data_IF_924637815631
#
_entry.id   IF_924637815631
#
_cell.length_a   1.000
_cell.length_b   1.000
_cell.length_c   1.000
_cell.angle_alpha   90.00
_cell.angle_beta   90.00
_cell.angle_gamma   90.00
#
_symmetry.space_group_name_H-M   'P 1'
#
loop_
_entity.id
_entity.type
_entity.pdbx_description
1 polymer ?
#
# COMPACT_ATOMS: atom_id res chain seq x y z
N UNK A 1 10.01 -16.60 -6.06
CA UNK A 1 9.77 -18.20 -5.52
C UNK A 1 8.28 -17.75 -4.40
N UNK A 2 7.18 -17.59 -4.30
CA UNK A 2 6.80 -18.91 -5.38
C UNK A 2 5.79 -19.98 -4.41
N UNK A 3 5.51 -19.63 -3.32
CA UNK A 3 4.97 -20.80 -2.05
C UNK A 3 3.09 -21.15 -2.26
N UNK A 4 2.64 -20.22 -3.42
CA UNK A 4 1.10 -20.42 -3.05
C UNK A 4 0.37 -21.74 -4.08
N UNK A 5 1.12 -22.48 -5.02
CA UNK A 5 1.14 -22.84 -6.60
C UNK A 5 0.27 -24.24 -6.49
N UNK A 6 0.42 -24.61 -4.91
CA UNK A 6 0.09 -25.71 -5.13
C UNK A 6 -1.35 -26.20 -4.57
N UNK A 7 -2.37 -26.04 -4.66
CA UNK A 7 -3.72 -25.81 -3.86
C UNK A 7 -4.62 -25.75 -5.22
N UNK A 8 -4.73 -25.71 -6.33
CA UNK A 8 -5.90 -25.49 -7.14
C UNK A 8 -6.19 -26.53 -7.96
N UNK A 9 -7.02 -27.33 -8.07
CA UNK A 9 -7.34 -28.22 -8.61
C UNK A 9 -8.42 -27.38 -9.53
N UNK A 10 -8.27 -27.50 -10.64
CA UNK A 10 -9.54 -26.70 -12.12
C UNK A 10 -10.73 -27.28 -11.71
N UNK A 11 -10.90 -26.25 -11.27
CA UNK A 11 -12.99 -25.99 -12.11
C UNK A 11 -13.52 -24.34 -12.33
N UNK A 12 -13.88 -24.23 -13.69
CA UNK A 12 -15.11 -23.63 -13.60
C UNK A 12 -15.61 -22.04 -13.15
N UNK A 13 -15.44 -20.96 -13.44
CA UNK A 13 -16.54 -19.88 -13.29
C UNK A 13 -17.52 -20.03 -13.33
N UNK A 14 -17.70 -20.32 -11.95
CA UNK A 14 -19.36 -19.52 -11.65
C UNK A 14 -20.06 -19.81 -10.57
N UNK A 15 -19.46 -19.14 -9.40
CA UNK A 15 -20.03 -19.51 -8.06
C UNK A 15 -20.38 -17.98 -7.57
N UNK A 16 -21.97 -17.61 -7.65
CA UNK A 16 -22.47 -16.38 -7.63
C UNK A 16 -22.16 -16.49 -5.67
N UNK A 17 -21.14 -15.55 -5.51
CA UNK A 17 -21.10 -15.19 -4.13
C UNK A 17 -22.48 -13.90 -3.74
N UNK A 18 -22.72 -14.42 -2.52
CA UNK A 18 -23.63 -13.28 -1.91
C UNK A 18 -23.58 -12.13 -1.72
N UNK A 19 -24.51 -11.17 -2.42
CA UNK A 19 -23.85 -9.98 -2.58
C UNK A 19 -24.13 -9.34 -0.78
N UNK A 20 -22.81 -9.06 -0.39
CA UNK A 20 -22.74 -8.33 0.53
C UNK A 20 -23.25 -6.86 -0.23
N UNK A 21 -24.35 -6.13 -0.13
CA UNK A 21 -24.71 -4.93 0.19
C UNK A 21 -23.46 -3.66 1.62
N UNK A 22 -22.44 -3.97 0.80
CA UNK A 22 -21.32 -3.46 1.73
C UNK A 22 -21.30 -1.98 1.17
N UNK A 23 -21.26 -1.32 1.98
CA UNK A 23 -21.18 0.12 1.89
C UNK A 23 -20.18 0.37 1.20
N UNK A 24 -20.23 1.52 -0.33
CA UNK A 24 -18.86 1.34 -1.23
C UNK A 24 -18.22 2.41 -0.02
N UNK A 25 -16.75 1.87 0.03
CA UNK A 25 -15.86 2.99 0.34
C UNK A 25 -15.69 4.16 -0.29
N UNK A 26 -14.70 5.43 -0.13
CA UNK A 26 -14.32 6.31 -0.86
C UNK A 26 -14.17 5.88 -2.02
N UNK A 27 -14.35 6.88 -2.97
CA UNK A 27 -14.32 7.10 -4.39
C UNK A 27 -15.32 5.63 -4.97
N UNK A 28 -16.22 4.98 -4.28
CA UNK A 28 -16.64 3.89 -4.99
C UNK A 28 -16.77 2.43 -4.80
N UNK A 29 -15.14 2.38 -3.83
CA UNK A 29 -13.73 1.19 -3.73
C UNK A 29 -14.22 0.10 -3.15
N UNK A 30 -14.52 -1.18 -3.69
CA UNK A 30 -14.87 -1.96 -2.34
C UNK A 30 -14.02 -3.34 -2.72
N UNK A 31 -13.87 -4.22 -1.85
CA UNK A 31 -13.46 -5.76 -2.17
C UNK A 31 -14.65 -6.53 -3.04
N UNK A 32 -13.95 -7.00 -4.41
CA UNK A 32 -14.86 -7.69 -5.20
C UNK A 32 -15.24 -6.84 -6.01
N UNK A 33 -14.97 -5.39 -6.03
CA UNK A 33 -15.37 -4.21 -7.37
C UNK A 33 -14.44 -4.11 -7.95
N UNK A 34 -14.34 -3.54 -9.58
CA UNK A 34 -13.08 -3.44 -10.48
C UNK A 34 -12.73 -2.01 -10.16
N UNK A 35 -10.98 -2.18 -10.77
CA UNK A 35 -10.48 -0.63 -10.60
C UNK A 35 -10.21 -0.35 -11.92
N UNK A 36 -10.46 0.48 -12.39
CA UNK A 36 -9.93 1.14 -13.75
C UNK A 36 -9.12 2.24 -13.42
N UNK A 37 -7.76 2.10 -13.96
CA UNK A 37 -7.14 3.24 -14.19
C UNK A 37 -6.87 4.07 -15.64
N UNK A 38 -6.50 5.27 -15.39
CA UNK A 38 -6.90 5.88 -16.87
C UNK A 38 -5.84 5.79 -17.54
N UNK A 39 -6.15 5.18 -18.86
CA UNK A 39 -5.35 4.86 -19.64
C UNK A 39 -4.32 5.77 -20.42
N UNK A 40 -4.11 7.07 -19.99
CA UNK A 40 -2.84 7.81 -20.46
C UNK A 40 -2.34 8.11 -19.29
N UNK A 41 -2.68 7.11 -18.13
CA UNK A 41 -1.45 7.79 -16.47
C UNK A 41 0.01 7.00 -17.03
N UNK A 42 -0.01 5.45 -17.66
CA UNK A 42 1.26 5.31 -17.74
C UNK A 42 2.30 6.12 -18.37
N UNK A 43 1.75 6.73 -19.41
CA UNK A 43 2.13 7.33 -20.58
C UNK A 43 2.80 9.00 -19.89
N UNK A 44 2.01 9.29 -18.78
CA UNK A 44 2.57 10.88 -18.07
C UNK A 44 3.43 10.38 -17.24
N UNK A 45 3.27 9.27 -16.82
CA UNK A 45 4.76 8.57 -15.81
C UNK A 45 5.99 8.33 -16.46
N UNK A 46 6.17 7.99 -17.65
CA UNK A 46 6.96 7.37 -18.02
C UNK A 46 8.10 8.32 -18.03
N UNK A 47 9.43 7.94 -17.71
CA UNK A 47 10.25 8.75 -17.80
C UNK A 47 10.79 9.24 -16.18
N UNK A 48 9.37 10.01 -15.36
CA UNK A 48 9.62 10.71 -14.38
C UNK A 48 9.44 9.62 -12.86
N UNK A 49 8.96 8.05 -13.01
CA UNK A 49 9.24 7.11 -12.01
C UNK A 49 9.10 6.07 -12.41
N UNK A 50 9.86 5.13 -11.89
CA UNK A 50 9.33 3.71 -11.77
C UNK A 50 8.65 3.14 -11.29
N UNK A 51 6.98 3.52 -10.87
CA UNK A 51 6.15 3.03 -10.62
C UNK A 51 5.60 2.78 -11.48
N UNK A 52 4.71 1.45 -11.56
CA UNK A 52 4.15 1.01 -12.53
C UNK A 52 2.40 1.35 -12.06
N UNK A 53 1.88 1.19 -13.79
CA UNK A 53 0.23 1.13 -13.83
C UNK A 53 -0.35 -0.04 -14.36
N UNK A 54 -1.42 -0.78 -12.84
CA UNK A 54 -2.01 -1.65 -13.66
C UNK A 54 -2.73 -1.94 -14.63
N UNK A 55 -3.05 -2.61 -15.19
CA UNK A 55 -4.74 -2.62 -16.35
C UNK A 55 -6.03 -3.09 -15.29
N UNK A 56 -6.78 -2.81 -15.62
CA UNK A 56 -8.29 -3.28 -14.80
C UNK A 56 -8.12 -4.28 -14.10
N UNK A 57 -8.36 -4.64 -12.67
CA UNK A 57 -8.06 -5.47 -11.84
C UNK A 57 -8.81 -5.35 -10.70
N UNK A 58 -8.96 -6.13 -10.39
CA UNK A 58 -10.74 -6.80 -9.36
C UNK A 58 -9.69 -6.83 -7.66
N UNK A 59 -10.52 -5.93 -6.93
CA UNK A 59 -9.85 -5.74 -5.97
C UNK A 59 -9.96 -7.02 -4.37
N UNK A 60 -9.07 -7.27 -4.14
CA UNK A 60 -9.21 -9.00 -3.56
C UNK A 60 -9.35 -8.45 -1.99
N UNK A 61 -8.96 -7.45 -1.37
CA UNK A 61 -8.87 -7.56 -0.05
C UNK A 61 -9.36 -5.66 -0.24
N UNK A 62 -9.81 -5.44 0.96
CA UNK A 62 -10.12 -4.20 1.28
C UNK A 62 -9.45 -4.12 3.03
N UNK A 63 -8.56 -3.21 3.40
CA UNK A 63 -8.06 -2.62 4.40
C UNK A 63 -8.62 -0.89 5.25
N UNK A 64 -8.38 -1.06 6.26
CA UNK A 64 -8.43 0.66 6.75
C UNK A 64 -7.65 0.51 8.10
N UNK A 65 -7.05 1.34 8.22
CA UNK A 65 -6.41 2.36 9.52
C UNK A 65 -6.89 3.56 9.97
N UNK A 66 -7.08 3.39 11.06
CA UNK A 66 -7.80 4.90 12.25
C UNK A 66 -5.96 5.18 12.61
N UNK A 67 -6.03 6.70 12.19
CA UNK A 67 -5.38 7.23 12.21
C UNK A 67 -5.41 8.15 13.65
N UNK A 68 -6.64 8.43 13.80
CA UNK A 68 -7.51 9.36 15.34
C UNK A 68 -7.70 10.29 14.04
N UNK A 69 -8.22 11.50 15.57
CA UNK A 69 -9.07 12.96 14.91
C UNK A 69 -9.59 12.79 13.41
N UNK A 70 -10.72 11.64 13.47
CA UNK A 70 -11.54 11.80 11.93
C UNK A 70 -10.22 11.60 10.73
N UNK A 71 -9.17 11.07 10.97
CA UNK A 71 -8.62 10.55 9.62
C UNK A 71 -8.18 9.10 9.61
N UNK A 72 -8.77 8.68 8.38
CA UNK A 72 -8.65 7.25 8.20
C UNK A 72 -7.58 7.12 6.72
N UNK A 73 -6.96 5.70 6.50
CA UNK A 73 -5.97 5.10 5.44
C UNK A 73 -7.70 4.22 4.59
N UNK A 74 -7.63 3.89 3.47
CA UNK A 74 -8.14 2.81 3.30
C UNK A 74 -7.19 2.50 2.55
N UNK A 75 -7.39 0.82 1.89
CA UNK A 75 -5.72 0.46 1.42
C UNK A 75 -7.22 -0.69 0.42
N UNK A 76 -6.47 -0.78 -0.67
CA UNK A 76 -7.38 -1.65 -1.78
C UNK A 76 -6.54 -2.91 -2.07
N UNK A 77 -6.01 -3.71 -2.20
CA UNK A 77 -5.08 -4.98 -2.72
C UNK A 77 -5.65 -5.60 -4.18
N UNK A 78 -5.16 -5.66 -4.73
CA UNK A 78 -5.72 -5.93 -6.14
C UNK A 78 -5.00 -7.38 -6.10
N UNK A 79 -6.45 -8.14 -7.04
CA UNK A 79 -6.09 -9.43 -6.52
C UNK A 79 -4.39 -10.38 -8.07
N UNK A 80 -3.61 -9.51 -8.03
CA UNK A 80 -2.79 -9.72 -8.72
C UNK A 80 -1.51 -9.66 -7.41
N UNK A 81 -1.75 -9.30 -6.85
CA UNK A 81 -0.90 -8.87 -5.82
C UNK A 81 0.37 -7.88 -5.43
N UNK A 82 0.64 -7.57 -6.50
CA UNK A 82 1.84 -6.54 -6.67
C UNK A 82 1.06 -5.27 -6.74
N UNK A 83 -0.10 -5.17 -6.63
CA UNK A 83 -0.63 -3.56 -6.72
C UNK A 83 -1.86 -3.26 -5.65
N UNK A 84 -1.50 -1.90 -4.54
CA UNK A 84 -2.45 -1.62 -4.53
C UNK A 84 -2.95 -0.08 -4.16
N UNK A 85 -3.98 0.13 -3.75
CA UNK A 85 -4.41 1.94 -3.63
C UNK A 85 -4.80 2.01 -2.27
N UNK A 86 -4.33 3.28 -1.86
CA UNK A 86 -4.59 3.55 -0.60
C UNK A 86 -5.75 5.47 -1.14
N UNK A 87 -6.50 5.40 0.07
CA UNK A 87 -7.23 6.27 0.22
C UNK A 87 -7.00 7.01 1.59
N UNK A 88 -6.54 8.39 1.85
CA UNK A 88 -6.35 9.35 2.73
C UNK A 88 -7.75 9.82 2.46
N UNK A 89 -8.26 9.86 4.06
CA UNK A 89 -9.88 10.54 4.12
C UNK A 89 -9.58 11.19 5.17
N UNK A 90 -10.02 12.26 5.63
CA UNK A 90 -10.66 13.31 7.06
C UNK A 90 -12.05 13.46 6.92
N UNK A 91 -12.77 13.34 7.81
CA UNK A 91 -14.26 13.57 8.75
C UNK A 91 -14.97 12.49 8.01
N UNK A 92 -16.08 13.40 7.22
CA UNK A 92 -17.69 11.67 6.97
C UNK A 92 -17.15 11.72 5.67
N UNK A 93 -15.72 11.24 5.04
CA UNK A 93 -15.49 10.78 3.75
C UNK A 93 -14.73 12.03 2.51
N UNK A 94 -14.33 12.55 3.11
CA UNK A 94 -13.63 13.98 2.34
C UNK A 94 -12.04 13.41 1.85
N UNK A 95 -11.56 13.34 0.97
CA UNK A 95 -10.92 12.75 0.24
C UNK A 95 -9.53 13.70 -0.07
N UNK A 96 -8.05 13.18 0.96
CA UNK A 96 -7.44 14.09 0.74
C UNK A 96 -6.22 13.51 -0.46
N UNK A 97 -6.15 12.62 0.01
CA UNK A 97 -4.92 11.59 -1.22
C UNK A 97 -5.47 10.32 -1.60
N UNK A 98 -4.84 10.33 -3.42
CA UNK A 98 -4.89 8.77 -3.63
C UNK A 98 -3.43 8.72 -3.92
N UNK A 99 -2.95 7.45 -3.62
CA UNK A 99 -1.66 6.77 -3.68
C UNK A 99 -1.79 5.61 -4.52
N UNK A 100 -1.32 5.10 -5.77
CA UNK A 100 -1.30 3.69 -6.08
C UNK A 100 0.19 3.33 -5.76
N UNK A 101 0.58 2.20 -5.13
CA UNK A 101 1.18 1.53 -4.81
C UNK A 101 2.00 0.18 -5.73
N UNK A 102 3.14 -0.14 -6.12
CA UNK A 102 3.44 -1.32 -6.18
C UNK A 102 4.61 -2.23 -5.15
N UNK A 103 4.42 -3.00 -4.80
CA UNK A 103 5.68 -4.09 -4.13
C UNK A 103 7.38 -3.91 -4.82
N UNK A 104 8.40 -3.53 -4.19
CA UNK A 104 9.27 -3.89 -4.75
C UNK A 104 10.01 -4.73 -4.50
N UNK A 105 9.96 -5.08 -2.72
CA UNK A 105 10.22 -6.44 -2.10
C UNK A 105 9.67 -6.67 -0.61
N UNK A 106 9.46 -8.08 -0.13
CA UNK A 106 8.89 -8.60 0.60
C UNK A 106 9.92 -9.54 1.39
N UNK A 107 10.10 -9.41 2.56
CA UNK A 107 11.31 -10.06 3.35
C UNK A 107 10.61 -10.41 4.28
N UNK A 108 10.35 -11.85 5.14
CA UNK A 108 10.42 -12.53 6.14
C UNK A 108 11.42 -12.30 6.80
N UNK A 109 11.04 -11.80 8.18
CA UNK A 109 12.01 -11.78 9.50
C UNK A 109 12.00 -12.47 10.27
N UNK A 110 12.94 -13.44 10.61
CA UNK A 110 13.37 -14.71 11.13
C UNK A 110 13.73 -14.70 12.67
N UNK A 111 14.22 -13.51 13.04
CA UNK A 111 15.14 -12.86 14.05
C UNK A 111 15.10 -11.33 14.65
N UNK A 112 14.72 -10.69 15.67
CA UNK A 112 14.76 -9.60 16.37
C UNK A 112 16.59 -9.06 15.60
N UNK A 113 17.46 -10.01 15.93
CA UNK A 113 18.59 -8.82 15.24
C UNK A 113 18.88 -9.14 13.58
N UNK A 114 18.01 -9.72 13.13
CA UNK A 114 17.97 -9.63 11.73
C UNK A 114 16.96 -8.16 11.18
N UNK A 115 15.98 -7.67 12.26
CA UNK A 115 14.79 -7.11 12.05
C UNK A 115 15.17 -5.88 13.11
N UNK A 116 16.83 -5.70 13.52
CA UNK A 116 17.28 -4.38 14.13
C UNK A 116 18.16 -4.32 12.95
N UNK A 117 18.85 -5.06 11.88
CA UNK A 117 19.64 -5.05 10.97
C UNK A 117 18.64 -4.12 9.90
N UNK A 118 17.82 -4.52 9.64
CA UNK A 118 16.26 -4.02 8.80
C UNK A 118 15.77 -2.99 8.72
N UNK A 119 15.52 -2.60 10.21
CA UNK A 119 14.64 -1.38 10.43
C UNK A 119 15.08 -0.84 11.91
N UNK A 120 15.79 -1.75 12.40
CA UNK A 120 16.44 -0.69 14.03
C UNK A 120 17.18 0.42 13.75
N UNK A 121 17.42 0.51 14.85
CA UNK A 121 18.73 2.23 14.70
C UNK A 121 20.06 2.20 13.97
N UNK A 122 20.38 1.08 13.66
CA UNK A 122 21.59 1.48 13.11
C UNK A 122 20.96 0.70 11.26
N UNK A 123 19.95 1.14 11.35
CA UNK A 123 19.48 0.99 9.66
C UNK A 123 19.34 2.72 8.87
N UNK A 124 19.19 2.46 7.95
CA UNK A 124 19.17 3.85 7.09
C UNK A 124 17.56 3.91 6.94
N UNK A 125 16.43 3.22 7.58
CA UNK A 125 15.06 3.55 7.32
C UNK A 125 14.85 4.27 8.70
N UNK A 126 13.96 5.52 8.54
CA UNK A 126 13.97 6.93 9.70
C UNK A 126 15.01 7.59 9.65
N UNK A 127 16.10 7.49 8.52
CA UNK A 127 16.91 8.63 8.37
C UNK A 127 16.50 10.19 7.62
N UNK A 128 16.88 11.32 7.53
CA UNK A 128 16.33 12.48 6.80
C UNK A 128 16.35 12.15 5.24
N UNK A 129 17.40 11.32 4.80
CA UNK A 129 16.94 10.84 3.34
C UNK A 129 16.86 9.60 3.50
N UNK A 130 16.80 8.49 2.46
CA UNK A 130 16.83 7.51 1.23
C UNK A 130 17.16 7.50 0.40
N UNK A 131 17.96 7.11 -0.04
CA UNK A 131 18.57 6.48 -1.46
C UNK A 131 18.30 5.20 -1.67
N UNK A 132 17.12 5.20 -2.82
CA UNK A 132 17.06 3.80 -3.32
C UNK A 132 17.23 3.73 -4.95
N UNK A 133 17.57 2.96 -5.34
CA UNK A 133 18.05 2.70 -6.79
C UNK A 133 18.27 3.98 -7.33
N UNK A 134 19.22 4.33 -7.12
CA UNK A 134 20.33 5.56 -7.12
C UNK A 134 19.58 6.87 -7.31
N UNK A 135 17.99 7.25 -6.57
CA UNK A 135 17.12 7.87 -6.27
C UNK A 135 17.22 8.26 -5.02
N UNK A 136 16.92 9.82 -4.66
CA UNK A 136 17.22 10.57 -3.02
C UNK A 136 15.69 10.51 -2.92
N UNK A 137 15.54 10.04 -1.85
CA UNK A 137 14.18 10.96 -1.00
C UNK A 137 14.19 11.27 -0.24
N UNK A 138 13.29 12.05 0.35
CA UNK A 138 13.07 12.92 1.77
C UNK A 138 12.21 12.15 2.31
N UNK A 139 12.37 11.98 3.89
CA UNK A 139 11.64 11.78 5.60
C UNK A 139 9.69 12.43 4.95
N UNK A 140 8.83 12.06 5.02
CA UNK A 140 7.95 12.78 5.30
C UNK A 140 7.04 12.84 6.65
N UNK A 141 7.82 11.65 7.21
CA UNK A 141 7.21 10.81 8.78
C UNK A 141 8.03 11.26 9.71
N UNK A 142 7.79 12.10 11.07
CA UNK A 142 8.70 12.40 11.69
C UNK A 142 9.40 13.61 11.72
N UNK A 143 9.96 14.18 12.73
CA UNK A 143 10.33 15.38 12.27
C UNK A 143 11.84 15.36 13.27
N UNK A 144 12.32 14.51 13.84
CA UNK A 144 13.72 14.67 14.23
C UNK A 144 14.78 15.10 13.31
N UNK A 145 15.87 15.03 13.53
CA UNK A 145 16.73 16.29 12.81
C UNK A 145 18.13 14.69 12.09
N UNK A 146 17.61 13.34 12.98
CA UNK A 146 18.54 12.50 13.13
C UNK A 146 17.73 11.21 12.22
N UNK A 147 17.67 10.19 12.85
CA UNK A 147 17.02 8.90 12.64
C UNK A 147 15.74 9.27 13.58
N UNK A 148 14.30 9.28 12.76
CA UNK A 148 13.08 8.59 13.72
C UNK A 148 12.31 7.43 13.90
N UNK A 149 11.91 7.25 15.19
CA UNK A 149 11.26 5.84 15.15
C UNK A 149 10.04 5.68 14.12
N UNK A 150 9.86 4.43 14.11
CA UNK A 150 9.11 4.35 12.70
C UNK A 150 7.43 4.46 13.18
N UNK A 151 6.23 4.79 12.49
CA UNK A 151 5.08 5.18 13.29
C UNK A 151 4.54 3.74 12.94
N UNK A 152 3.79 3.73 14.39
CA UNK A 152 2.97 2.68 14.61
C UNK A 152 1.71 2.39 13.97
N UNK A 153 0.98 1.88 13.08
CA UNK A 153 -0.29 1.61 12.63
C UNK A 153 -1.00 0.21 12.55
N UNK A 154 -2.43 0.41 13.01
CA UNK A 154 -3.21 -1.15 12.88
C UNK A 154 -4.04 -1.00 11.76
N UNK A 155 -3.63 -1.95 10.89
CA UNK A 155 -4.71 -2.40 9.58
C UNK A 155 -5.52 -3.33 10.17
N UNK A 156 -6.86 -3.46 9.65
CA UNK A 156 -7.89 -3.93 9.72
C UNK A 156 -8.07 -4.45 8.16
N UNK A 157 -7.88 -6.01 7.99
CA UNK A 157 -8.25 -6.13 6.28
C UNK A 157 -9.22 -7.29 6.47
N UNK A 158 -9.94 -7.41 5.18
CA UNK A 158 -11.25 -8.30 5.24
C UNK A 158 -10.79 -8.73 3.59
N UNK A 159 -11.15 -10.01 3.46
CA UNK A 159 -10.76 -10.77 2.23
C UNK A 159 -12.26 -11.34 2.15
N UNK A 160 -12.17 -12.22 0.82
CA UNK A 160 -13.28 -13.24 0.55
C UNK A 160 -13.66 -14.41 1.47
N UNK A 161 -12.40 -14.86 2.54
CA UNK A 161 -12.37 -15.58 3.34
C UNK A 161 -12.41 -15.58 4.87
N UNK A 162 -11.28 -14.24 4.66
CA UNK A 162 -11.50 -13.87 6.97
C UNK A 162 -11.55 -12.11 6.58
N UNK A 163 -11.05 -12.40 8.16
CA UNK A 163 -10.91 -10.71 8.47
C UNK A 163 -9.43 -11.18 9.50
N UNK A 164 -8.85 -10.12 9.44
CA UNK A 164 -7.44 -10.27 10.31
C UNK A 164 -6.98 -9.01 10.46
N UNK A 165 -5.89 -8.73 11.74
CA UNK A 165 -5.44 -7.65 11.58
C UNK A 165 -4.01 -7.44 11.72
N UNK A 166 -3.01 -6.49 11.05
CA UNK A 166 -1.91 -6.14 10.80
C UNK A 166 -1.26 -5.01 11.39
N UNK A 167 -0.43 -5.54 12.37
CA UNK A 167 0.48 -4.48 13.17
C UNK A 167 1.16 -4.10 12.01
N UNK A 168 1.89 -2.50 11.87
CA UNK A 168 2.77 -1.98 11.17
C UNK A 168 3.66 -1.03 11.77
N UNK A 169 4.43 -0.92 11.78
CA UNK A 169 5.69 -0.06 11.96
C UNK A 169 5.66 0.57 10.79
N UNK A 170 5.64 1.71 10.18
CA UNK A 170 5.95 1.89 9.03
C UNK A 170 6.95 3.48 8.95
N UNK A 171 7.82 3.59 7.57
CA UNK A 171 8.36 5.08 7.35
C UNK A 171 8.07 5.42 5.85
N UNK A 172 7.58 6.43 5.98
CA UNK A 172 7.44 7.11 4.55
C UNK A 172 8.44 8.25 4.01
N UNK A 173 8.82 7.66 3.02
CA UNK A 173 9.93 9.01 2.16
C UNK A 173 9.44 9.62 0.75
N UNK A 174 9.17 10.66 0.22
CA UNK A 174 8.86 11.58 -0.52
C UNK A 174 9.55 11.97 -1.53
N UNK A 175 9.94 12.42 -2.84
CA UNK A 175 10.37 12.52 -3.65
C UNK A 175 9.32 13.44 -5.12
N UNK A 176 9.99 14.67 -5.65
CA UNK A 176 9.44 15.10 -6.60
C UNK A 176 9.59 14.37 -7.78
N UNK A 177 8.59 14.31 -8.72
CA UNK A 177 8.57 13.38 -9.99
C UNK A 177 9.03 14.77 -11.10
N UNK A 178 8.98 15.95 -10.70
CA UNK A 178 8.62 16.80 -12.05
C UNK A 178 7.40 16.77 -12.35
N UNK A 179 6.28 16.55 -12.45
CA UNK A 179 4.80 16.27 -12.98
C UNK A 179 3.88 17.21 -11.76
N UNK A 180 3.07 17.93 -12.27
CA UNK A 180 2.34 18.65 -11.21
C UNK A 180 1.40 17.47 -10.53
N UNK A 181 1.44 18.03 -9.21
CA UNK A 181 1.22 17.72 -8.02
C UNK A 181 1.52 16.02 -7.98
N UNK A 182 2.33 15.44 -8.67
CA UNK A 182 2.54 14.12 -8.18
C UNK A 182 3.79 14.11 -7.66
N UNK A 183 3.86 12.89 -6.63
CA UNK A 183 5.11 12.97 -5.73
C UNK A 183 5.50 11.58 -5.96
N UNK A 184 6.39 11.06 -5.75
CA UNK A 184 6.66 9.39 -5.94
C UNK A 184 7.03 9.46 -4.42
N UNK A 185 6.67 8.11 -3.70
CA UNK A 185 6.43 8.18 -2.35
C UNK A 185 7.26 6.46 -2.21
N UNK A 186 7.99 6.79 -1.19
CA UNK A 186 8.50 5.27 -0.97
C UNK A 186 8.15 4.63 0.41
N UNK A 187 8.01 3.49 0.74
CA UNK A 187 6.78 2.94 1.76
C UNK A 187 7.72 1.77 2.19
N UNK A 188 8.51 1.55 3.38
CA UNK A 188 8.88 0.64 4.69
C UNK A 188 7.50 0.29 5.41
N UNK A 189 7.59 -1.25 5.49
CA UNK A 189 6.25 -1.73 6.74
C UNK A 189 7.04 -2.70 7.04
N UNK A 190 7.24 -2.44 8.57
CA UNK A 190 7.56 -3.58 9.32
C UNK A 190 6.35 -4.22 9.97
N UNK A 191 5.45 -4.85 9.49
CA UNK A 191 4.41 -5.97 9.52
C UNK A 191 4.55 -6.96 10.20
N UNK A 192 3.79 -7.48 10.97
CA UNK A 192 3.29 -7.98 12.38
C UNK A 192 1.77 -8.74 12.07
N UNK A 193 1.46 -10.25 11.45
CA UNK A 193 0.07 -10.68 11.36
C UNK A 193 -0.18 -10.72 13.03
N UNK A 194 -1.27 -12.04 12.77
CA UNK A 194 -1.65 -12.32 14.21
C UNK A 194 -1.42 -13.58 15.07
N UNK A 195 -0.68 -14.01 13.81
CA UNK A 195 0.24 -15.53 14.65
C UNK A 195 1.47 -14.97 14.43
N UNK A 196 2.16 -13.75 14.65
CA UNK A 196 3.32 -13.36 14.97
C UNK A 196 4.69 -13.22 14.01
N UNK A 197 4.04 -13.37 12.73
CA UNK A 197 4.98 -13.83 11.71
C UNK A 197 5.49 -12.59 11.48
N UNK A 198 6.74 -11.95 11.29
CA UNK A 198 7.37 -10.87 11.09
C UNK A 198 7.76 -10.67 9.65
N UNK A 199 7.30 -9.61 9.10
CA UNK A 199 8.03 -9.31 7.68
C UNK A 199 8.22 -7.48 7.45
N UNK A 200 9.83 -7.69 6.59
CA UNK A 200 9.33 -5.66 5.82
C UNK A 200 8.97 -5.98 4.82
N UNK A 201 7.83 -5.03 4.68
CA UNK A 201 7.53 -4.97 3.15
C UNK A 201 8.43 -3.39 2.49
N UNK A 202 8.30 -3.51 1.34
CA UNK A 202 9.21 -1.78 0.13
C UNK A 202 8.00 -2.03 -0.79
N UNK A 203 7.53 -0.42 -0.36
CA UNK A 203 6.28 -0.15 -1.31
C UNK A 203 6.79 0.99 -2.29
N UNK A 204 6.83 1.33 -3.43
CA UNK A 204 7.22 2.66 -4.38
C UNK A 204 5.45 3.06 -4.89
N UNK A 205 5.18 4.08 -4.15
CA UNK A 205 3.94 4.76 -4.67
C UNK A 205 3.85 6.14 -5.61
N UNK A 206 3.11 6.49 -6.11
CA UNK A 206 3.14 7.73 -7.23
C UNK A 206 1.27 8.39 -6.60
N UNK A 207 1.41 9.30 -5.87
CA UNK A 207 0.00 10.38 -5.90
C UNK A 207 -0.46 10.55 -7.05
N UNK A 208 -1.90 10.23 -7.00
CA UNK A 208 -3.04 10.11 -8.02
C UNK A 208 -3.94 11.10 -7.66
N UNK A 209 -4.55 12.02 -8.84
CA UNK A 209 -5.95 12.76 -8.89
C UNK A 209 -6.61 11.65 -9.00
N UNK A 210 -7.99 11.95 -8.27
CA UNK A 210 -9.25 11.22 -8.25
C UNK A 210 -9.81 10.92 -9.24
N UNK A 211 -9.70 11.77 -10.42
CA UNK A 211 -9.75 11.21 -11.90
C UNK A 211 -9.00 10.09 -12.49
N UNK A 212 -8.21 9.81 -12.01
CA UNK A 212 -6.89 8.96 -12.57
C UNK A 212 -7.54 7.29 -12.27
N UNK A 213 -8.55 7.19 -11.27
CA UNK A 213 -9.00 6.05 -11.32
C UNK A 213 -10.40 5.88 -11.04
N UNK A 214 -11.39 5.12 -11.12
CA UNK A 214 -12.79 4.65 -11.39
C UNK A 214 -13.13 3.24 -10.71
N UNK A 215 -13.94 2.98 -9.91
CA UNK A 215 -14.74 1.87 -9.53
C UNK A 215 -15.80 1.30 -10.55
N UNK A 216 -15.33 0.25 -10.77
CA UNK A 216 -16.44 -0.55 -11.99
C UNK A 216 -16.84 -1.42 -11.86
#
# INVERSE_FOLDING_TARGET
>A
MGWFKDLLGTSNWQTVAPTSTGASGPLGMAQGKGVRFDTTLALLLEGSTSVRVPFDQAVWSAGWVDLGQSNKLHRYYMNDEDFWVQIHVTGDDQVESVTLFNYLSYVTVNSDAELQRLAGPNSLIGLPTYTHDGVEYTREWGTELHQTELVPMTEHVVNPDESYTIKHHAMLYARDTGLTDRRELLLFSVEQDEEGTVSLSTSLGISLYTTDLSAI
#
